data_IF_286606798502
#
_entry.id   IF_286606798502
#
_cell.length_a   1.000
_cell.length_b   1.000
_cell.length_c   1.000
_cell.angle_alpha   90.00
_cell.angle_beta   90.00
_cell.angle_gamma   90.00
#
_symmetry.space_group_name_H-M   'P 1'
#
loop_
_entity.id
_entity.type
_entity.pdbx_description
1 polymer ?
#
# COMPACT_ATOMS: atom_id res chain seq x y z
N UNK A 1 -1.06 -4.06 51.63
CA UNK A 1 -2.53 -3.18 52.13
C UNK A 1 -2.32 -2.07 52.53
N UNK A 2 -2.47 -0.81 51.93
CA UNK A 2 -2.94 0.63 51.95
C UNK A 2 -3.18 1.34 50.63
N UNK A 3 -4.49 1.24 50.63
CA UNK A 3 -5.54 2.62 50.88
C UNK A 3 -5.05 4.04 50.52
N UNK A 4 -5.87 4.50 49.63
CA UNK A 4 -7.17 4.99 49.31
C UNK A 4 -6.69 6.62 48.97
N UNK A 5 -7.92 6.86 48.06
CA UNK A 5 -8.30 8.25 47.65
C UNK A 5 -7.45 9.40 46.96
N UNK A 6 -8.05 9.97 45.58
CA UNK A 6 -8.96 10.27 45.02
C UNK A 6 -9.00 11.99 45.48
N UNK A 7 -8.49 12.86 44.19
CA UNK A 7 -8.87 14.54 44.27
C UNK A 7 -9.49 14.73 42.78
N UNK A 8 -10.60 15.23 42.45
CA UNK A 8 -11.22 15.37 41.14
C UNK A 8 -11.14 16.85 41.55
N UNK A 9 -10.68 18.32 40.22
CA UNK A 9 -11.03 19.27 40.05
C UNK A 9 -10.37 19.50 38.36
N UNK A 10 -11.69 20.27 37.98
CA UNK A 10 -12.74 21.18 37.72
C UNK A 10 -12.74 21.68 36.13
N UNK A 11 -13.99 21.44 35.60
CA UNK A 11 -14.06 21.71 34.33
C UNK A 11 -14.11 23.45 34.05
N UNK A 12 -14.06 24.14 33.00
CA UNK A 12 -14.29 25.53 32.54
C UNK A 12 -14.98 25.56 31.20
N UNK A 13 -15.71 25.91 31.30
CA UNK A 13 -16.80 26.50 30.01
C UNK A 13 -16.49 27.95 29.77
N UNK A 14 -16.66 28.00 28.72
CA UNK A 14 -16.41 30.04 28.19
C UNK A 14 -16.78 29.65 26.85
N UNK A 15 -18.81 30.47 26.85
CA UNK A 15 -19.41 31.06 26.12
C UNK A 15 -18.89 31.84 24.71
N UNK A 16 -19.59 31.63 23.62
CA UNK A 16 -19.93 32.58 22.54
C UNK A 16 -19.68 34.06 22.64
N UNK A 17 -19.36 34.65 21.47
CA UNK A 17 -19.45 35.94 21.24
C UNK A 17 -20.44 35.89 19.83
N UNK A 18 -21.02 36.62 19.65
CA UNK A 18 -22.06 36.53 18.20
C UNK A 18 -21.45 38.41 17.70
N UNK A 19 -21.57 38.53 16.07
CA UNK A 19 -21.33 39.47 15.66
C UNK A 19 -21.95 39.64 14.43
N UNK A 20 -22.76 40.64 13.73
CA UNK A 20 -23.93 40.59 12.45
C UNK A 20 -23.30 41.69 12.00
N UNK A 21 -23.98 40.83 10.22
CA UNK A 21 -24.38 42.21 9.28
C UNK A 21 -24.06 43.03 8.65
N UNK A 22 -23.80 43.35 7.68
CA UNK A 22 -24.04 44.76 6.93
C UNK A 22 -22.77 45.60 5.56
N UNK A 23 -23.11 45.69 4.47
CA UNK A 23 -24.30 45.77 3.41
C UNK A 23 -23.75 46.21 2.20
N UNK A 24 -24.52 45.86 1.51
CA UNK A 24 -24.12 46.49 0.32
C UNK A 24 -22.87 46.67 -1.54
N UNK A 25 -23.40 46.51 -2.45
CA UNK A 25 -23.31 47.02 -3.42
C UNK A 25 -23.46 46.06 -5.16
N UNK A 26 -24.24 46.64 -6.17
CA UNK A 26 -24.86 46.12 -7.31
C UNK A 26 -23.93 46.12 -8.32
N UNK A 27 -23.85 45.41 -8.84
CA UNK A 27 -24.15 44.72 -10.38
C UNK A 27 -22.45 45.29 -11.56
N UNK A 28 -22.33 44.03 -12.53
CA UNK A 28 -22.19 44.04 -14.01
C UNK A 28 -20.67 44.71 -14.49
N UNK A 29 -19.96 44.31 -16.03
CA UNK A 29 -19.63 43.22 -16.13
C UNK A 29 -18.04 43.37 -16.88
N UNK A 30 -16.89 42.45 -16.72
CA UNK A 30 -15.59 42.29 -17.62
C UNK A 30 -15.19 41.21 -17.84
N UNK A 31 -15.09 40.65 -18.94
CA UNK A 31 -14.46 39.60 -19.64
C UNK A 31 -13.37 40.64 -19.98
N UNK A 32 -12.20 39.83 -20.30
CA UNK A 32 -11.42 38.58 -20.37
C UNK A 32 -10.25 38.30 -19.70
N UNK A 33 -9.55 36.98 -19.51
CA UNK A 33 -8.28 36.28 -19.95
C UNK A 33 -8.52 34.92 -19.48
N UNK A 34 -7.83 33.96 -20.09
CA UNK A 34 -8.10 32.85 -20.42
C UNK A 34 -6.47 32.46 -20.09
N UNK A 35 -5.64 31.99 -18.93
CA UNK A 35 -4.55 31.38 -18.75
C UNK A 35 -4.71 30.24 -17.62
N UNK A 36 -4.41 28.71 -17.43
CA UNK A 36 -4.33 27.70 -16.94
C UNK A 36 -4.33 27.51 -15.24
N UNK A 37 -4.67 27.50 -14.46
CA UNK A 37 -4.63 26.70 -13.11
C UNK A 37 -4.27 25.37 -13.20
N UNK A 38 -3.03 24.98 -13.92
CA UNK A 38 -2.85 23.24 -13.66
C UNK A 38 -2.27 23.52 -12.41
N UNK A 39 -3.32 22.40 -11.78
CA UNK A 39 -3.17 21.87 -10.70
C UNK A 39 -2.32 20.98 -10.32
N UNK A 40 -1.15 21.13 -9.91
CA UNK A 40 0.01 20.21 -9.26
C UNK A 40 -0.69 18.93 -8.90
N UNK A 41 0.00 17.91 -9.17
CA UNK A 41 -0.67 16.62 -8.37
C UNK A 41 -0.18 16.65 -7.08
N UNK A 42 -1.22 16.97 -6.54
CA UNK A 42 -0.83 16.32 -4.75
C UNK A 42 -0.29 15.08 -4.46
N UNK A 43 1.57 15.10 -3.87
CA UNK A 43 1.83 13.75 -3.68
C UNK A 43 1.13 13.68 -2.20
N UNK A 44 0.77 12.31 -2.07
CA UNK A 44 0.12 11.28 -0.85
C UNK A 44 1.68 10.80 -0.78
N UNK A 45 1.90 11.45 0.63
CA UNK A 45 2.82 10.15 1.39
C UNK A 45 2.59 8.92 1.98
N UNK A 46 2.66 7.83 1.31
CA UNK A 46 2.32 6.56 1.78
C UNK A 46 2.76 6.07 3.03
N UNK A 47 2.53 5.01 3.85
CA UNK A 47 3.66 4.92 4.99
C UNK A 47 4.74 4.38 4.55
N UNK A 48 5.93 5.50 5.93
CA UNK A 48 6.91 5.14 5.40
C UNK A 48 7.84 6.33 4.90
N UNK A 49 6.78 7.49 4.52
CA UNK A 49 7.13 9.41 3.97
C UNK A 49 7.66 9.26 2.32
N UNK A 50 7.59 8.07 2.32
CA UNK A 50 7.66 7.95 0.50
C UNK A 50 6.81 8.18 -0.59
N UNK A 51 7.00 9.35 -1.38
CA UNK A 51 6.12 9.91 -2.65
C UNK A 51 5.33 8.43 -3.05
N UNK A 52 4.03 8.30 -2.79
CA UNK A 52 3.40 8.01 -3.55
C UNK A 52 2.60 8.09 -5.53
N UNK A 53 3.67 7.42 -6.35
CA UNK A 53 3.77 8.17 -7.94
C UNK A 53 2.53 7.06 -8.76
N UNK A 54 1.43 7.19 -8.56
CA UNK A 54 0.68 6.62 -9.81
C UNK A 54 0.28 6.36 -11.26
N UNK A 55 1.43 5.46 -11.71
CA UNK A 55 1.80 5.42 -13.10
C UNK A 55 1.14 4.29 -13.85
N UNK A 56 1.88 4.08 -15.19
CA UNK A 56 1.25 3.11 -15.91
C UNK A 56 2.02 2.07 -15.18
N UNK A 57 1.49 0.62 -15.48
CA UNK A 57 2.15 -0.95 -15.02
C UNK A 57 3.64 -1.04 -15.07
N UNK A 58 3.99 -0.89 -16.52
CA UNK A 58 5.63 -1.04 -17.11
C UNK A 58 6.31 0.32 -16.46
N UNK A 59 5.56 1.46 -16.02
CA UNK A 59 6.71 2.21 -15.48
C UNK A 59 6.74 2.12 -14.17
N UNK A 60 5.66 1.47 -13.44
CA UNK A 60 5.89 1.20 -12.01
C UNK A 60 6.94 0.23 -11.46
N UNK A 61 7.29 -1.01 -12.56
CA UNK A 61 7.81 -2.14 -12.75
C UNK A 61 9.42 -1.29 -12.87
N UNK A 62 9.47 -0.48 -14.06
CA UNK A 62 10.41 0.59 -14.10
C UNK A 62 11.24 0.85 -13.03
N UNK A 63 10.51 1.59 -12.60
CA UNK A 63 10.87 2.98 -11.42
C UNK A 63 10.88 1.82 -9.97
N UNK A 64 10.00 0.66 -9.89
CA UNK A 64 11.01 -0.22 -8.26
C UNK A 64 11.92 -0.52 -8.59
N UNK A 65 12.40 -1.21 -9.62
CA UNK A 65 13.67 -1.96 -10.49
C UNK A 65 15.18 -1.03 -10.50
N UNK A 66 14.63 0.50 -10.44
CA UNK A 66 15.62 1.86 -10.47
C UNK A 66 15.64 1.80 -8.95
N UNK A 67 14.38 2.04 -8.35
CA UNK A 67 14.86 2.24 -6.63
C UNK A 67 15.39 0.91 -5.76
N UNK A 68 15.20 -0.22 -5.98
CA UNK A 68 15.50 -0.80 -5.22
C UNK A 68 16.31 -1.68 -5.35
N UNK A 69 17.66 -0.91 -4.61
CA UNK A 69 19.34 -1.35 -5.25
C UNK A 69 19.82 -1.94 -4.27
N UNK A 70 18.97 -2.30 -2.91
CA UNK A 70 20.07 -2.78 -1.63
C UNK A 70 19.22 -4.06 -1.51
N UNK A 71 18.60 -4.61 -2.06
CA UNK A 71 18.16 -6.16 -2.06
C UNK A 71 17.34 -6.85 -3.39
N UNK A 72 17.74 -7.70 -3.17
CA UNK A 72 17.31 -8.78 -4.76
C UNK A 72 16.79 -10.21 -3.98
N UNK A 73 16.43 -11.21 -4.87
CA UNK A 73 15.35 -10.38 -6.02
C UNK A 73 14.61 -9.21 -6.00
N UNK A 74 14.21 -8.65 -7.02
CA UNK A 74 13.06 -7.65 -7.36
C UNK A 74 11.86 -8.52 -7.79
N UNK A 75 10.99 -9.14 -7.20
CA UNK A 75 10.06 -9.70 -7.88
C UNK A 75 8.85 -8.99 -8.02
N UNK A 76 8.42 -8.79 -9.25
CA UNK A 76 7.37 -8.48 -10.25
C UNK A 76 6.62 -8.90 -11.22
N UNK A 77 5.36 -8.77 -11.38
CA UNK A 77 4.44 -9.66 -12.42
C UNK A 77 4.66 -9.57 -13.56
N UNK A 78 4.15 -10.41 -14.41
CA UNK A 78 4.43 -10.49 -15.68
C UNK A 78 3.25 -9.35 -16.46
N UNK A 79 3.23 -8.59 -16.76
CA UNK A 79 2.12 -7.15 -17.35
C UNK A 79 1.29 -7.99 -17.80
N UNK A 80 1.27 -9.24 -18.81
CA UNK A 80 0.12 -9.64 -19.55
C UNK A 80 -0.49 -10.16 -17.69
N UNK A 81 -0.19 -10.83 -17.28
CA UNK A 81 -1.62 -11.32 -16.05
C UNK A 81 -2.21 -10.64 -15.12
N UNK A 82 -1.53 -9.40 -15.23
CA UNK A 82 -2.81 -8.21 -14.58
C UNK A 82 -3.88 -8.12 -15.49
N UNK A 83 -4.74 -7.62 -14.33
CA UNK A 83 -6.36 -7.30 -15.59
C UNK A 83 -5.66 -6.04 -16.12
N UNK A 84 -6.91 -6.05 -17.14
CA UNK A 84 -6.76 -4.92 -18.36
C UNK A 84 -7.08 -3.63 -17.23
N UNK A 85 -6.48 -2.67 -17.28
CA UNK A 85 -6.48 -1.28 -17.36
C UNK A 85 -6.33 -0.88 -15.63
N UNK A 86 -5.55 -1.48 -15.13
CA UNK A 86 -5.06 -1.02 -13.86
C UNK A 86 -4.07 0.29 -13.82
N UNK A 87 -3.92 0.74 -13.00
CA UNK A 87 -2.95 1.36 -12.62
C UNK A 87 -1.70 1.57 -11.56
N UNK A 88 -0.76 1.60 -11.07
CA UNK A 88 0.30 1.32 -10.09
C UNK A 88 0.32 2.60 -9.25
N UNK A 89 0.19 2.15 -8.07
CA UNK A 89 0.11 3.28 -6.89
C UNK A 89 2.01 2.53 -6.33
N UNK A 90 2.88 3.36 -6.47
CA UNK A 90 4.14 3.28 -5.86
C UNK A 90 4.66 3.49 -4.56
N UNK A 91 5.17 2.69 -3.90
CA UNK A 91 6.54 3.18 -2.79
C UNK A 91 7.33 2.30 -3.07
N UNK A 92 8.30 3.02 -3.05
CA UNK A 92 10.09 2.13 -3.49
C UNK A 92 10.79 3.00 -3.05
N UNK A 93 11.66 1.97 -1.97
CA UNK A 93 12.83 2.56 -1.22
C UNK A 93 14.24 1.43 -1.84
N UNK A 94 15.28 1.85 -1.19
CA UNK A 94 16.62 1.53 -1.39
C UNK A 94 16.51 -0.24 -1.24
N UNK A 95 15.95 -0.87 0.15
CA UNK A 95 15.45 -1.67 0.90
C UNK A 95 14.26 -2.44 0.21
N UNK A 96 13.08 -1.85 0.02
CA UNK A 96 11.70 -2.15 0.31
C UNK A 96 11.10 -1.96 -0.87
N UNK A 97 10.16 -2.71 -0.96
CA UNK A 97 8.74 -1.69 -1.91
C UNK A 97 7.30 -2.09 -1.95
N UNK A 98 6.39 -1.39 -2.06
CA UNK A 98 5.06 -1.85 -2.40
C UNK A 98 4.22 -1.19 -3.64
N UNK A 99 3.58 -1.88 -4.27
CA UNK A 99 3.02 -1.69 -5.56
C UNK A 99 1.39 -2.08 -5.28
N UNK A 100 0.32 -1.10 -5.34
CA UNK A 100 -0.86 -1.48 -5.66
C UNK A 100 -1.30 -1.15 -6.73
N UNK A 101 -1.69 -2.45 -7.53
CA UNK A 101 -2.61 -2.17 -9.14
C UNK A 101 -3.69 -2.06 -8.46
N UNK A 102 -4.99 -1.13 -9.24
CA UNK A 102 -5.86 -1.17 -8.69
C UNK A 102 -6.42 -0.65 -10.45
N UNK A 103 -8.04 -0.66 -10.50
CA UNK A 103 -9.04 0.18 -11.43
C UNK A 103 -10.38 0.64 -10.69
N UNK A 104 -11.02 0.93 -11.43
CA UNK A 104 -12.61 1.40 -11.26
C UNK A 104 -13.33 0.42 -10.79
N UNK A 105 -13.28 -0.94 -11.01
CA UNK A 105 -14.40 -1.62 -10.78
C UNK A 105 -14.00 -2.62 -9.87
N UNK A 106 -12.95 -2.14 -8.81
CA UNK A 106 -12.90 -2.50 -7.61
C UNK A 106 -11.84 -3.89 -7.38
N UNK A 107 -11.13 -3.74 -8.72
CA UNK A 107 -9.95 -4.55 -8.38
C UNK A 107 -8.75 -4.08 -7.71
N UNK A 108 -8.50 -4.81 -6.54
CA UNK A 108 -6.96 -4.12 -6.10
C UNK A 108 -5.98 -5.37 -5.91
N UNK A 109 -4.40 -4.94 -6.22
CA UNK A 109 -3.68 -6.14 -6.27
C UNK A 109 -2.55 -5.80 -5.27
N UNK A 110 -2.09 -5.63 -4.38
CA UNK A 110 -1.29 -5.25 -3.49
C UNK A 110 -0.13 -6.60 -3.72
N UNK A 111 1.01 -5.93 -3.73
CA UNK A 111 2.31 -6.54 -3.98
C UNK A 111 3.60 -5.60 -3.33
N UNK A 112 4.26 -6.32 -2.08
CA UNK A 112 5.40 -5.88 -1.58
C UNK A 112 6.49 -6.65 -0.93
N UNK A 113 7.93 -6.09 -1.48
CA UNK A 113 8.29 -6.92 -0.17
C UNK A 113 9.17 -6.31 1.47
N UNK A 114 8.12 -6.25 1.92
CA UNK A 114 7.78 -6.00 3.73
C UNK A 114 7.24 -7.15 4.45
N UNK A 115 7.62 -6.80 5.60
CA UNK A 115 7.25 -7.79 6.79
C UNK A 115 5.52 -7.02 7.13
N UNK A 116 4.46 -8.10 6.69
CA UNK A 116 3.69 -7.54 7.07
C UNK A 116 3.43 -8.52 8.77
N UNK A 117 3.63 -8.00 9.48
CA UNK A 117 2.64 -8.90 10.83
C UNK A 117 0.61 -8.69 10.39
N UNK A 118 0.32 -10.22 9.97
CA UNK A 118 -0.65 -10.49 9.30
C UNK A 118 -1.38 -10.61 10.47
N UNK A 119 -2.06 -9.80 11.07
CA UNK A 119 -2.86 -9.72 12.28
C UNK A 119 -3.97 -11.50 12.26
N UNK A 120 -4.73 -11.66 13.42
CA UNK A 120 -5.25 -12.98 13.19
C UNK A 120 -6.17 -12.61 12.24
N UNK A 121 -6.48 -13.03 11.26
CA UNK A 121 -7.11 -13.34 10.17
C UNK A 121 -8.51 -14.24 11.05
N UNK A 122 -9.94 -13.64 11.54
CA UNK A 122 -11.39 -13.78 12.50
C UNK A 122 -12.28 -15.16 11.74
N UNK A 123 -11.71 -14.81 9.76
CA UNK A 123 -12.52 -15.39 9.07
C UNK A 123 -11.77 -15.94 8.04
N UNK A 124 -11.69 -17.59 7.58
CA UNK A 124 -11.34 -18.20 6.92
C UNK A 124 -9.49 -18.87 7.52
N UNK A 125 -9.47 -20.25 6.66
CA UNK A 125 -8.63 -20.86 7.00
C UNK A 125 -7.25 -20.70 6.44
N UNK A 126 -6.32 -19.65 7.13
CA UNK A 126 -5.48 -19.92 6.62
C UNK A 126 -4.71 -20.76 6.57
N UNK A 127 -3.80 -21.26 5.53
CA UNK A 127 -3.04 -22.80 5.11
C UNK A 127 -1.88 -22.58 5.24
N UNK A 128 -1.08 -23.35 5.59
CA UNK A 128 0.28 -23.14 5.31
C UNK A 128 0.47 -24.36 3.80
N UNK A 129 1.60 -23.65 3.18
CA UNK A 129 2.07 -24.53 1.52
C UNK A 129 3.16 -24.05 1.33
N UNK A 130 3.74 -25.13 0.44
CA UNK A 130 5.21 -25.18 -0.42
C UNK A 130 4.33 -23.81 -1.52
N UNK A 131 5.23 -22.68 -1.77
CA UNK A 131 5.13 -21.81 -2.62
C UNK A 131 6.23 -21.17 -3.06
N UNK A 132 7.46 -21.31 -4.17
CA UNK A 132 8.01 -20.88 -4.93
C UNK A 132 9.15 -21.03 -4.20
N UNK A 133 9.57 -22.42 -3.53
CA UNK A 133 10.67 -22.85 -2.73
C UNK A 133 10.15 -22.92 -1.37
N UNK A 134 9.01 -21.63 -0.88
CA UNK A 134 9.16 -21.58 0.66
C UNK A 134 8.03 -22.63 1.49
N UNK A 135 8.69 -23.95 2.01
CA UNK A 135 7.77 -24.83 2.98
C UNK A 135 6.77 -23.98 3.70
N UNK A 136 6.85 -23.07 4.26
CA UNK A 136 6.26 -22.48 5.50
C UNK A 136 5.43 -21.35 4.37
N UNK A 137 4.94 -20.94 3.58
CA UNK A 137 4.57 -20.12 2.78
C UNK A 137 2.97 -20.56 3.39
N UNK A 138 2.22 -19.01 3.63
CA UNK A 138 1.19 -18.78 4.10
C UNK A 138 0.24 -18.25 3.64
N UNK A 139 -0.91 -18.74 2.85
CA UNK A 139 -2.05 -18.25 2.32
C UNK A 139 -3.60 -18.36 2.62
N UNK A 140 -4.02 -17.38 1.99
CA UNK A 140 -5.33 -17.77 2.88
C UNK A 140 -6.71 -17.47 1.68
N UNK A 141 -7.06 -18.15 1.59
CA UNK A 141 -8.51 -18.03 0.31
C UNK A 141 -9.98 -17.99 1.02
N UNK A 142 -10.55 -17.48 1.06
CA UNK A 142 -12.27 -16.70 1.74
C UNK A 142 -12.69 -17.17 0.54
N UNK A 143 -13.94 -17.70 0.40
CA UNK A 143 -15.37 -17.72 -0.60
C UNK A 143 -15.37 -16.13 -0.99
N UNK A 144 -15.44 -15.41 -0.18
CA UNK A 144 -15.36 -14.20 -0.60
C UNK A 144 -13.94 -13.13 -0.79
N UNK A 145 -13.78 -12.98 -1.89
CA UNK A 145 -13.11 -12.43 -2.76
C UNK A 145 -11.48 -11.85 -2.66
N UNK A 146 -11.24 -12.36 -0.91
CA UNK A 146 -9.69 -11.80 -0.91
C UNK A 146 -9.10 -12.82 -0.56
N UNK A 147 -8.14 -12.76 -1.45
CA UNK A 147 -6.57 -13.79 -1.68
C UNK A 147 -5.76 -13.19 -1.20
N UNK A 148 -4.82 -14.13 -0.35
CA UNK A 148 -3.03 -13.40 -0.28
C UNK A 148 -2.54 -15.19 0.10
N UNK A 149 -1.40 -14.92 -0.51
CA UNK A 149 0.33 -15.68 0.07
C UNK A 149 1.18 -14.53 0.47
N UNK A 150 1.81 -14.76 1.58
CA UNK A 150 2.86 -14.27 2.18
C UNK A 150 4.15 -15.95 2.18
N UNK A 151 4.93 -15.17 1.90
CA UNK A 151 6.31 -16.53 1.63
C UNK A 151 7.56 -15.71 1.83
N UNK A 152 8.57 -16.59 2.15
CA UNK A 152 10.23 -16.41 1.64
C UNK A 152 11.11 -16.63 0.33
N UNK A 153 11.67 -15.82 -0.12
CA UNK A 153 12.43 -16.12 -1.01
C UNK A 153 13.97 -15.67 -0.39
N UNK A 154 14.89 -16.83 -1.20
CA UNK A 154 16.16 -16.49 -1.27
C UNK A 154 16.56 -15.75 -1.47
N UNK A 155 17.34 -14.89 -0.78
CA UNK A 155 18.00 -13.37 -1.23
C UNK A 155 19.60 -13.69 -1.85
N UNK A 156 19.80 -13.35 -2.88
CA UNK A 156 20.77 -13.04 -3.83
C UNK A 156 21.19 -11.61 -2.99
N UNK A 157 20.62 -10.62 -2.13
CA UNK A 157 21.22 -9.66 -2.41
C UNK A 157 20.55 -9.37 -0.81
N UNK A 158 21.16 -8.54 0.60
CA UNK A 158 20.18 -8.25 1.25
C UNK A 158 20.62 -6.52 1.63
N UNK A 159 19.83 -5.86 2.01
CA UNK A 159 19.75 -4.80 2.42
C UNK A 159 21.28 -4.69 3.42
N UNK A 160 21.84 -3.42 4.17
CA UNK A 160 22.77 -3.49 5.30
C UNK A 160 21.46 -3.50 7.04
N UNK A 161 20.48 -3.04 6.47
CA UNK A 161 19.70 -2.55 7.32
C UNK A 161 18.31 -2.40 6.88
N UNK A 162 17.02 -3.07 7.70
CA UNK A 162 15.83 -2.75 7.11
C UNK A 162 14.77 -2.64 8.12
N UNK A 163 13.71 -1.61 8.04
CA UNK A 163 12.70 -1.51 8.77
C UNK A 163 11.51 -2.16 8.85
N UNK A 164 11.56 -3.11 7.01
CA UNK A 164 10.49 -3.86 6.89
C UNK A 164 10.68 -5.06 6.94
N UNK A 165 11.90 -6.13 7.09
CA UNK A 165 12.17 -7.03 7.28
C UNK A 165 13.51 -7.66 8.11
N UNK A 166 13.58 -8.45 8.89
CA UNK A 166 14.92 -8.73 9.31
C UNK A 166 16.05 -9.20 8.21
N UNK A 167 16.91 -8.52 8.12
CA UNK A 167 18.14 -9.15 7.38
C UNK A 167 19.07 -9.95 7.33
N UNK A 168 18.81 -10.50 8.77
CA UNK A 168 19.68 -11.74 9.15
C UNK A 168 19.41 -13.25 9.33
N UNK A 169 18.22 -12.89 8.14
CA UNK A 169 17.24 -14.41 7.90
C UNK A 169 18.02 -15.18 6.71
N UNK A 170 18.78 -14.00 5.98
CA UNK A 170 19.16 -14.08 4.08
C UNK A 170 17.95 -15.08 3.46
N UNK A 171 17.01 -14.14 3.87
CA UNK A 171 15.68 -14.49 3.07
C UNK A 171 14.69 -13.24 2.71
N UNK A 172 13.69 -12.79 1.99
CA UNK A 172 13.18 -11.77 1.65
C UNK A 172 12.02 -12.19 1.66
N UNK A 173 11.17 -11.44 2.56
CA UNK A 173 9.82 -11.31 2.79
C UNK A 173 9.13 -10.85 1.76
N UNK A 174 7.92 -11.76 1.09
CA UNK A 174 7.27 -10.95 0.03
C UNK A 174 5.84 -11.22 0.85
N UNK A 175 4.86 -10.64 0.13
CA UNK A 175 3.39 -10.50 0.11
C UNK A 175 2.68 -10.29 -1.02
N UNK A 176 1.81 -11.31 -1.49
CA UNK A 176 0.51 -10.62 -2.81
C UNK A 176 -0.80 -10.80 -1.87
N UNK A 177 -1.32 -10.01 -2.36
CA UNK A 177 -2.85 -9.89 -1.86
C UNK A 177 -3.81 -9.00 -2.16
N UNK A 178 -4.82 -9.16 -2.78
CA UNK A 178 -5.63 -9.25 -3.63
C UNK A 178 -7.88 -9.03 -3.27
N UNK A 179 -8.21 -8.10 -3.63
CA UNK A 179 -9.32 -8.03 -3.75
C UNK A 179 -9.86 -7.83 -5.04
N UNK A 180 -11.07 -8.25 -5.35
CA UNK A 180 -11.88 -8.11 -7.07
C UNK A 180 -11.52 -9.27 -7.62
N UNK A 181 -10.47 -10.09 -7.79
CA UNK A 181 -10.36 -11.42 -8.59
C UNK A 181 -10.39 -12.67 -7.82
N UNK A 182 -10.70 -13.77 -8.67
CA UNK A 182 -10.84 -15.23 -8.66
C UNK A 182 -9.70 -15.76 -8.23
N UNK A 183 -9.53 -16.71 -7.29
CA UNK A 183 -8.47 -17.63 -7.26
C UNK A 183 -7.65 -18.46 -8.46
N UNK A 184 -8.14 -18.34 -9.34
CA UNK A 184 -7.25 -18.61 -10.82
C UNK A 184 -6.92 -17.43 -11.24
N UNK A 185 -7.30 -16.11 -11.00
CA UNK A 185 -6.74 -14.94 -11.63
C UNK A 185 -5.24 -14.68 -10.57
N UNK A 186 -5.42 -14.48 -9.16
CA UNK A 186 -4.67 -14.47 -8.24
C UNK A 186 -3.70 -15.53 -8.37
N UNK A 187 -3.64 -16.47 -8.87
CA UNK A 187 -2.71 -17.62 -8.62
C UNK A 187 -1.65 -17.11 -9.89
N UNK A 188 -2.42 -16.86 -11.12
CA UNK A 188 -1.85 -16.75 -12.49
C UNK A 188 -0.64 -15.43 -12.06
N UNK A 189 -1.09 -14.28 -11.10
CA UNK A 189 -0.62 -13.67 -11.21
C UNK A 189 0.76 -13.78 -9.92
N UNK A 190 0.30 -14.69 -9.09
CA UNK A 190 1.30 -15.28 -8.50
C UNK A 190 2.46 -16.04 -8.99
N UNK A 191 2.47 -17.04 -9.63
CA UNK A 191 2.67 -17.72 -10.14
C UNK A 191 3.73 -16.50 -11.64
N UNK A 192 3.42 -15.88 -12.04
CA UNK A 192 4.00 -15.11 -12.98
C UNK A 192 5.20 -14.06 -12.31
N UNK A 193 5.37 -14.15 -11.07
CA UNK A 193 6.48 -13.21 -10.43
C UNK A 193 7.96 -13.55 -10.75
N UNK A 194 8.72 -12.65 -11.29
CA UNK A 194 9.81 -12.64 -11.92
C UNK A 194 11.02 -11.84 -11.26
N UNK A 195 12.29 -12.07 -11.27
CA UNK A 195 12.94 -11.43 -10.70
C UNK A 195 13.07 -9.53 -11.68
#
# INVERSE_FOLDING_TARGET
MVGMRVLVFLAILSLAACGSAGSRVSAAPSTPAATPSETAPVRASGPGGAPIASMSVTGAHAYVRAQVTQSAPVLLPEIATLPAGVRADVIARPDAFSITYSDERGVRIFLGLVALNPGPTDSGAQRTLTFRGDPMAHAHFDDDAHHFVIWREPATKVAPSSNDYDVRTGTLPYVLASDGIDDAAFWKIANSLRP
#
